data_IF_539716530729
#
_entry.id   IF_539716530729
#
_cell.length_a   1.000
_cell.length_b   1.000
_cell.length_c   1.000
_cell.angle_alpha   90.00
_cell.angle_beta   90.00
_cell.angle_gamma   90.00
#
_symmetry.space_group_name_H-M   'P 1'
#
loop_
_entity.id
_entity.type
_entity.pdbx_description
1 polymer ?
#
# COMPACT_ATOMS: atom_id res chain seq x y z
N UNK A 1 4.96 30.01 18.31
CA UNK A 1 5.85 29.07 18.60
C UNK A 1 4.58 28.44 19.44
N UNK A 2 4.29 26.56 18.77
CA UNK A 2 3.50 26.35 19.26
C UNK A 2 4.06 25.26 20.30
N UNK A 3 3.83 25.65 21.54
CA UNK A 3 4.44 24.80 22.86
C UNK A 3 4.00 23.16 22.40
N UNK A 4 4.49 22.66 22.38
CA UNK A 4 4.13 20.72 22.51
C UNK A 4 4.13 20.86 23.25
N UNK A 5 2.66 20.41 24.35
CA UNK A 5 2.58 20.18 25.84
C UNK A 5 3.82 19.02 26.26
N UNK A 6 4.70 18.89 26.97
CA UNK A 6 5.51 17.70 27.22
C UNK A 6 4.19 17.29 28.05
N UNK A 7 3.73 15.98 27.39
CA UNK A 7 2.94 15.23 27.99
C UNK A 7 3.85 14.83 29.32
N UNK A 8 3.83 15.34 30.69
CA UNK A 8 3.86 15.03 31.96
C UNK A 8 3.20 13.43 31.69
N UNK A 9 4.26 12.56 32.50
CA UNK A 9 4.49 11.41 32.17
C UNK A 9 3.99 11.62 33.96
N UNK A 10 2.54 11.44 33.86
CA UNK A 10 2.32 11.09 35.16
C UNK A 10 2.43 9.77 35.79
N UNK A 11 2.88 10.10 37.02
CA UNK A 11 2.90 8.53 37.68
C UNK A 11 1.33 8.05 38.14
N UNK A 12 0.99 7.81 37.40
CA UNK A 12 -0.80 7.46 37.37
C UNK A 12 -1.13 6.53 38.93
N UNK A 13 -0.45 5.93 39.63
CA UNK A 13 -0.20 4.93 40.64
C UNK A 13 -0.53 5.73 42.52
N UNK A 14 -2.19 5.44 43.22
CA UNK A 14 -1.85 5.96 43.99
C UNK A 14 -2.44 4.31 45.11
N UNK A 15 -2.25 4.64 46.49
CA UNK A 15 -2.90 3.53 46.82
C UNK A 15 -4.06 4.25 47.77
N UNK A 16 -4.80 3.36 47.49
CA UNK A 16 -6.15 3.45 47.86
C UNK A 16 -6.78 2.26 48.72
N UNK A 17 -6.88 2.30 49.84
CA UNK A 17 -7.65 1.11 50.94
C UNK A 17 -6.45 -0.10 50.61
N UNK A 18 -5.33 0.66 50.90
CA UNK A 18 -3.96 -0.72 51.02
C UNK A 18 -4.16 -1.43 49.21
N UNK A 19 -4.67 -1.14 48.31
CA UNK A 19 -4.77 -1.25 46.75
C UNK A 19 -3.85 -0.16 45.98
N UNK A 20 -3.12 -1.17 45.05
CA UNK A 20 -2.72 0.00 44.26
C UNK A 20 -3.83 0.05 42.98
N UNK A 21 -4.16 1.83 42.68
CA UNK A 21 -4.91 2.30 42.02
C UNK A 21 -4.59 3.02 41.55
N UNK A 22 -5.27 2.84 39.73
CA UNK A 22 -4.83 3.52 38.69
C UNK A 22 -6.05 4.35 38.24
N UNK A 23 -5.67 5.59 37.88
CA UNK A 23 -6.70 6.43 37.15
C UNK A 23 -6.61 6.08 35.54
N UNK A 24 -7.90 6.37 35.25
CA UNK A 24 -8.29 6.52 34.18
C UNK A 24 -8.61 7.32 33.09
N UNK A 25 -7.75 7.55 32.26
CA UNK A 25 -7.30 8.63 31.32
C UNK A 25 -8.46 9.24 30.49
N UNK A 26 -9.98 8.37 30.39
CA UNK A 26 -10.83 8.94 29.81
C UNK A 26 -12.12 9.32 30.58
N UNK A 27 -12.43 8.34 31.92
CA UNK A 27 -13.13 8.81 32.69
C UNK A 27 -12.75 9.22 33.95
N UNK A 28 -11.35 9.51 34.20
CA UNK A 28 -10.71 10.04 35.73
C UNK A 28 -10.99 9.45 36.46
N UNK A 29 -11.51 8.06 37.01
CA UNK A 29 -11.96 7.44 38.04
C UNK A 29 -10.91 6.20 38.45
N UNK A 30 -10.22 6.46 40.04
CA UNK A 30 -9.45 5.31 40.07
C UNK A 30 -10.56 4.18 40.70
N UNK A 31 -9.36 3.46 39.56
CA UNK A 31 -9.86 1.89 39.74
C UNK A 31 -8.89 0.79 39.90
N UNK A 32 -8.31 -0.57 40.82
CA UNK A 32 -7.44 -1.05 40.86
C UNK A 32 -6.58 -1.24 39.68
N UNK A 33 -5.54 -0.99 40.25
CA UNK A 33 -4.03 -1.29 38.86
C UNK A 33 -4.11 -2.87 38.71
N UNK A 34 -4.73 -3.76 38.42
CA UNK A 34 -5.14 -5.02 38.18
C UNK A 34 -5.43 -5.30 36.29
N UNK A 35 -5.64 -6.55 35.97
CA UNK A 35 -6.23 -7.38 35.04
C UNK A 35 -7.52 -7.31 34.35
N UNK A 36 -7.88 -7.14 35.92
CA UNK A 36 -9.57 -6.83 35.90
C UNK A 36 -10.37 -6.10 35.53
N UNK A 37 -9.53 -5.00 35.64
CA UNK A 37 -9.90 -3.39 34.81
C UNK A 37 -9.18 -2.59 34.09
N UNK A 38 -8.10 -3.60 33.59
CA UNK A 38 -7.26 -2.83 32.69
C UNK A 38 -6.61 -3.39 31.91
N UNK A 39 -6.05 -3.24 30.29
CA UNK A 39 -5.69 -4.47 29.70
C UNK A 39 -4.09 -3.91 29.98
N UNK A 40 -3.41 -5.63 29.72
CA UNK A 40 -2.18 -5.59 29.38
C UNK A 40 -1.55 -5.10 28.16
N UNK A 41 -0.50 -4.15 28.18
CA UNK A 41 0.58 -3.60 27.33
C UNK A 41 1.63 -3.66 27.60
N UNK A 42 2.20 -3.88 26.27
CA UNK A 42 4.30 -4.09 26.80
C UNK A 42 4.94 -3.44 28.02
N UNK A 43 4.77 -2.18 27.73
CA UNK A 43 5.62 -1.30 29.22
C UNK A 43 4.34 -1.52 30.22
N UNK A 44 3.73 -2.23 30.17
CA UNK A 44 2.69 -2.60 31.92
C UNK A 44 1.07 -2.73 31.26
N UNK A 45 0.20 -2.14 32.42
CA UNK A 45 -1.26 -1.56 32.07
C UNK A 45 -1.45 -0.42 31.38
N UNK A 46 -2.43 -0.65 30.93
CA UNK A 46 -3.22 0.48 29.47
C UNK A 46 -3.54 1.76 30.70
N UNK A 47 -3.05 3.11 29.66
CA UNK A 47 -3.58 4.04 30.92
C UNK A 47 -5.36 4.03 31.23
N UNK A 48 -6.20 3.71 30.16
CA UNK A 48 -7.74 3.13 29.71
C UNK A 48 -8.31 2.25 30.38
N UNK A 49 -9.41 2.33 31.06
CA UNK A 49 -9.76 0.93 31.89
C UNK A 49 -10.46 0.34 30.60
N UNK A 50 -10.97 -1.33 30.75
CA UNK A 50 -11.81 -1.73 30.02
C UNK A 50 -12.29 -1.15 29.39
N UNK A 51 -13.98 -0.70 30.09
CA UNK A 51 -14.95 0.04 29.45
C UNK A 51 -14.91 1.05 28.44
N UNK A 52 -13.87 1.70 29.08
CA UNK A 52 -13.81 2.96 27.77
C UNK A 52 -12.87 2.81 26.70
N UNK A 53 -11.39 1.34 26.78
CA UNK A 53 -11.53 0.99 25.76
C UNK A 53 -12.32 0.44 24.90
N UNK A 54 -13.32 -0.36 25.08
CA UNK A 54 -14.42 -1.18 24.54
C UNK A 54 -15.11 -0.17 24.05
N UNK A 55 -15.41 1.04 24.60
CA UNK A 55 -16.38 2.01 23.84
C UNK A 55 -15.46 2.49 22.70
N UNK A 56 -14.43 3.07 22.75
CA UNK A 56 -13.52 3.52 21.71
C UNK A 56 -13.58 2.40 20.71
N UNK A 57 -13.00 1.30 21.17
CA UNK A 57 -12.88 0.36 19.68
C UNK A 57 -14.62 -0.16 19.12
N UNK A 58 -15.56 -0.16 19.89
CA UNK A 58 -16.88 0.20 19.24
C UNK A 58 -17.08 1.37 18.17
N UNK A 59 -16.73 2.43 18.63
CA UNK A 59 -16.80 3.37 18.18
C UNK A 59 -16.05 3.41 16.74
N UNK A 60 -14.71 2.96 16.23
CA UNK A 60 -13.94 2.52 15.50
C UNK A 60 -14.45 1.79 14.74
N UNK A 61 -15.37 0.31 15.01
CA UNK A 61 -15.80 -0.54 14.09
C UNK A 61 -17.59 0.38 13.83
N UNK A 62 -17.91 0.80 14.56
CA UNK A 62 -19.08 2.54 13.73
C UNK A 62 -18.74 3.02 12.42
N UNK A 63 -17.66 3.63 13.04
CA UNK A 63 -16.43 4.69 11.86
C UNK A 63 -16.30 3.71 10.95
N UNK A 64 -15.27 2.55 10.73
CA UNK A 64 -14.86 1.68 9.66
C UNK A 64 -16.65 0.84 8.97
N UNK A 65 -17.91 0.95 9.24
CA UNK A 65 -18.79 0.28 8.94
C UNK A 65 -19.45 1.37 7.79
N UNK A 66 -19.61 2.83 8.78
CA UNK A 66 -20.01 3.97 8.05
C UNK A 66 -19.17 4.33 7.03
N UNK A 67 -17.87 3.60 6.96
CA UNK A 67 -16.82 4.26 5.90
C UNK A 67 -16.87 2.83 4.18
N UNK A 68 -17.66 1.91 4.78
CA UNK A 68 -17.39 0.87 4.00
C UNK A 68 -18.71 1.21 3.31
N UNK A 69 -19.55 1.86 4.07
CA UNK A 69 -21.05 2.22 2.98
C UNK A 69 -20.85 3.25 1.60
N UNK A 70 -19.83 4.24 2.52
CA UNK A 70 -19.35 5.52 1.74
C UNK A 70 -19.23 5.11 0.73
N UNK A 71 -18.24 3.86 0.52
CA UNK A 71 -17.55 3.47 -0.91
C UNK A 71 -18.48 3.29 -1.70
N UNK A 72 -18.77 4.32 -3.12
CA UNK A 72 -19.87 3.61 -3.72
C UNK A 72 -19.58 2.17 -4.71
N UNK A 73 -20.44 1.67 -4.98
CA UNK A 73 -20.00 0.41 -5.37
C UNK A 73 -19.65 0.15 -6.57
N UNK A 74 -19.55 1.94 -6.90
CA UNK A 74 -19.55 2.16 -8.64
C UNK A 74 -18.30 2.78 -8.75
N UNK A 75 -17.11 2.16 -7.55
CA UNK A 75 -15.65 2.06 -7.44
C UNK A 75 -15.55 0.65 -7.78
N UNK A 76 -16.10 -0.08 -7.67
CA UNK A 76 -15.74 -1.65 -8.51
C UNK A 76 -15.23 -1.14 -9.73
N UNK A 77 -13.69 -1.20 -9.55
CA UNK A 77 -12.94 -1.27 -10.90
C UNK A 77 -14.17 -1.80 -12.05
N UNK A 78 -14.06 -1.68 -13.43
CA UNK A 78 -14.98 -2.38 -14.32
C UNK A 78 -14.35 -3.93 -14.12
N UNK A 79 -15.00 -4.65 -13.96
CA UNK A 79 -14.23 -6.13 -14.03
C UNK A 79 -14.53 -6.21 -15.59
N UNK A 80 -12.99 -5.93 -15.93
CA UNK A 80 -12.93 -6.58 -17.65
C UNK A 80 -12.89 -7.68 -17.77
N UNK A 81 -13.94 -8.01 -18.10
CA UNK A 81 -14.95 -9.33 -18.54
C UNK A 81 -13.82 -10.47 -18.67
N UNK A 82 -14.53 -11.64 -17.71
CA UNK A 82 -13.09 -12.40 -16.90
C UNK A 82 -12.83 -13.58 -18.25
N UNK A 83 -13.20 -13.17 -19.49
CA UNK A 83 -12.81 -13.71 -20.61
C UNK A 83 -11.60 -13.59 -21.24
N UNK A 84 -10.99 -12.61 -20.65
CA UNK A 84 -9.49 -12.54 -20.73
C UNK A 84 -9.05 -11.27 -22.23
N UNK A 85 -10.01 -11.03 -23.11
CA UNK A 85 -9.66 -10.33 -24.41
C UNK A 85 -9.16 -8.99 -23.99
N UNK A 86 -9.47 -8.42 -23.14
CA UNK A 86 -9.71 -6.82 -22.82
C UNK A 86 -8.31 -6.65 -21.81
N UNK A 87 -7.45 -5.82 -22.35
CA UNK A 87 -7.11 -4.47 -21.57
C UNK A 87 -7.50 -3.38 -21.44
N UNK A 88 -8.25 -2.53 -19.99
CA UNK A 88 -8.11 -1.32 -19.65
C UNK A 88 -7.44 -0.70 -18.73
N UNK A 89 -7.54 0.53 -19.29
CA UNK A 89 -6.71 1.80 -18.05
C UNK A 89 -7.64 1.79 -16.89
N UNK A 90 -7.34 2.61 -16.40
CA UNK A 90 -7.94 3.03 -15.23
C UNK A 90 -8.93 3.80 -15.27
N UNK A 91 -9.17 4.28 -16.30
CA UNK A 91 -10.66 4.66 -17.01
C UNK A 91 -11.76 3.90 -17.23
N UNK A 92 -11.19 3.06 -17.83
CA UNK A 92 -12.11 1.67 -18.48
C UNK A 92 -12.45 2.21 -19.78
N UNK A 93 -11.36 2.75 -20.66
CA UNK A 93 -11.11 2.88 -22.16
C UNK A 93 -10.56 1.85 -22.16
N UNK A 94 -10.71 0.59 -23.30
CA UNK A 94 -10.05 0.07 -24.40
C UNK A 94 -8.61 0.22 -24.52
N UNK A 95 -7.20 -0.06 -24.09
CA UNK A 95 -5.95 0.18 -25.19
C UNK A 95 -5.48 -0.47 -25.33
N UNK A 96 -6.05 -1.62 -25.44
CA UNK A 96 -5.43 -2.86 -26.37
C UNK A 96 -6.20 -3.90 -26.93
N UNK A 97 -6.44 -3.82 -28.67
CA UNK A 97 -7.69 -4.62 -28.94
C UNK A 97 -6.70 -5.83 -29.55
N UNK A 98 -6.86 -6.74 -28.76
CA UNK A 98 -5.70 -8.33 -29.20
C UNK A 98 -6.35 -8.15 -30.40
N UNK A 99 -5.30 -7.97 -31.35
CA UNK A 99 -4.55 -8.35 -32.97
C UNK A 99 -4.65 -9.55 -32.86
N UNK A 100 -5.59 -10.64 -34.04
CA UNK A 100 -5.74 -12.18 -33.90
C UNK A 100 -4.31 -12.62 -33.61
N UNK A 101 -4.28 -13.51 -33.27
CA UNK A 101 -2.94 -14.77 -33.28
C UNK A 101 -2.68 -14.73 -34.56
N UNK A 102 -4.23 -14.75 -35.35
CA UNK A 102 -4.09 -14.99 -37.33
C UNK A 102 -3.33 -13.84 -37.97
N UNK A 103 -3.74 -12.27 -37.72
CA UNK A 103 -3.23 -11.32 -37.60
C UNK A 103 -1.78 -11.19 -37.54
N UNK A 104 -1.15 -11.64 -36.47
CA UNK A 104 0.17 -11.78 -36.00
C UNK A 104 0.85 -12.64 -36.79
N UNK A 105 0.68 -13.89 -37.53
CA UNK A 105 0.96 -15.23 -38.40
C UNK A 105 1.54 -14.32 -39.91
N UNK A 106 0.22 -13.25 -40.11
CA UNK A 106 -0.22 -12.30 -40.85
C UNK A 106 1.69 -12.24 -41.22
N UNK A 107 1.37 -11.51 -39.78
CA UNK A 107 2.40 -10.59 -40.60
C UNK A 107 4.33 -10.78 -40.61
N UNK A 108 4.29 -11.83 -39.06
CA UNK A 108 5.45 -12.38 -39.34
C UNK A 108 5.68 -13.59 -40.57
N UNK A 109 5.07 -14.02 -41.24
CA UNK A 109 5.17 -14.37 -42.92
C UNK A 109 5.60 -13.31 -44.07
N UNK A 110 5.11 -11.86 -44.13
CA UNK A 110 5.51 -10.92 -44.05
C UNK A 110 6.70 -10.22 -43.98
N UNK A 111 7.62 -10.60 -42.77
CA UNK A 111 8.35 -10.07 -42.54
C UNK A 111 9.29 -11.62 -43.16
N UNK A 112 9.31 -12.95 -42.93
CA UNK A 112 9.79 -13.64 -43.34
C UNK A 112 10.43 -13.41 -45.10
N UNK A 113 9.02 -13.26 -45.75
CA UNK A 113 9.55 -12.81 -46.73
C UNK A 113 10.72 -11.20 -47.45
N UNK A 114 10.34 -10.60 -46.40
CA UNK A 114 11.31 -8.86 -46.87
C UNK A 114 12.58 -9.64 -46.48
N UNK A 115 12.81 -10.54 -45.17
CA UNK A 115 14.04 -10.66 -44.60
C UNK A 115 14.63 -11.77 -46.23
N UNK A 116 13.85 -12.96 -46.36
CA UNK A 116 14.27 -13.75 -47.77
C UNK A 116 14.67 -12.85 -48.68
N UNK A 117 14.07 -11.64 -49.32
CA UNK A 117 14.55 -11.47 -50.28
C UNK A 117 15.24 -9.96 -50.35
N UNK A 118 16.26 -9.85 -48.97
CA UNK A 118 17.51 -9.05 -49.28
C UNK A 118 18.45 -9.43 -49.11
N UNK A 119 19.33 -8.82 -50.17
CA UNK A 119 20.68 -9.42 -50.67
C UNK A 119 21.58 -9.19 -49.47
N UNK A 120 21.99 -10.65 -48.92
CA UNK A 120 22.88 -10.94 -47.83
C UNK A 120 24.51 -10.17 -48.82
N UNK A 121 24.26 -9.07 -48.96
CA UNK A 121 25.81 -8.43 -48.91
C UNK A 121 26.22 -7.85 -47.52
N UNK A 122 26.90 -9.15 -47.33
CA UNK A 122 27.60 -8.89 -45.47
C UNK A 122 28.77 -7.99 -45.60
N UNK A 123 28.27 -6.75 -45.24
CA UNK A 123 29.72 -5.75 -45.55
C UNK A 123 30.92 -6.54 -45.30
N UNK A 124 31.79 -6.70 -45.94
CA UNK A 124 33.32 -7.27 -46.12
C UNK A 124 33.35 -6.01 -44.65
N UNK A 125 33.47 -6.60 -43.41
CA UNK A 125 34.11 -5.49 -42.95
C UNK A 125 35.95 -5.81 -42.73
N UNK A 126 36.51 -4.90 -43.49
CA UNK A 126 37.76 -5.03 -43.96
C UNK A 126 38.08 -3.72 -42.63
N UNK A 127 38.82 -4.56 -41.54
CA UNK A 127 39.61 -3.97 -40.41
C UNK A 127 39.46 -2.54 -40.22
N UNK A 128 38.73 -1.83 -39.19
CA UNK A 128 40.04 -0.91 -38.76
C UNK A 128 39.18 -1.00 -36.93
N UNK A 129 39.69 -1.94 -36.37
CA UNK A 129 39.64 -1.58 -34.32
C UNK A 129 39.79 -0.80 -34.16
N UNK A 130 39.46 0.76 -34.56
CA UNK A 130 39.89 2.00 -33.29
C UNK A 130 38.85 1.62 -32.16
N UNK A 131 39.68 1.13 -30.97
CA UNK A 131 38.81 1.62 -29.95
C UNK A 131 38.60 2.74 -29.13
N UNK A 132 37.63 3.43 -29.22
CA UNK A 132 36.93 4.74 -28.79
C UNK A 132 37.09 4.28 -27.44
N UNK A 133 38.04 4.44 -26.30
CA UNK A 133 37.95 5.17 -25.04
C UNK A 133 37.03 6.28 -25.28
N UNK A 134 35.67 5.60 -24.22
CA UNK A 134 34.77 6.74 -24.29
C UNK A 134 35.28 7.46 -22.68
N UNK A 135 35.83 8.59 -22.21
CA UNK A 135 36.14 9.02 -20.95
C UNK A 135 34.71 9.44 -20.51
N UNK A 136 34.13 8.68 -19.35
CA UNK A 136 32.69 9.47 -18.89
C UNK A 136 33.46 9.94 -17.82
N UNK A 137 32.92 11.49 -18.00
CA UNK A 137 33.26 12.01 -16.87
C UNK A 137 32.25 12.58 -15.95
N UNK A 138 31.84 12.57 -14.46
CA UNK A 138 30.96 12.68 -13.45
C UNK A 138 31.14 14.11 -12.84
N UNK A 139 30.26 14.95 -13.55
CA UNK A 139 29.93 15.53 -12.70
C UNK A 139 28.57 16.74 -13.43
N UNK A 140 27.53 16.82 -13.01
CA UNK A 140 26.78 17.64 -14.00
C UNK A 140 25.04 17.51 -12.85
#
# INVERSE_FOLDING_TARGET
MKFSKAKQRYPDNKIIDGVVSRMCSECEYWLPADKTHFYNAPDGLRRRCLPCDRRKAAAAKRRRRKNKIKKPRDMVRPKCNSHGEYICDAGGKIIYERVSIKQIEARRQEWVAVLAMAPWTAPRYTGSAAYATVAISPNG
#
